data_IF_041879122070
#
_entry.id   IF_041879122070
#
_cell.length_a   1.000
_cell.length_b   1.000
_cell.length_c   1.000
_cell.angle_alpha   90.00
_cell.angle_beta   90.00
_cell.angle_gamma   90.00
#
_symmetry.space_group_name_H-M   'P 1'
#
loop_
_entity.id
_entity.type
_entity.pdbx_description
1 polymer ?
#
# COMPACT_ATOMS: atom_id res chain seq x y z
N UNK A 1 -36.50 -43.63 37.11
CA UNK A 1 -35.84 -42.26 37.21
C UNK A 1 -34.36 -42.25 36.79
N UNK A 2 -34.71 -41.40 35.62
CA UNK A 2 -33.25 -41.29 34.50
C UNK A 2 -32.92 -39.87 34.71
N UNK A 3 -31.16 -39.86 35.18
CA UNK A 3 -30.65 -38.96 35.40
C UNK A 3 -29.80 -38.97 34.18
N UNK A 4 -30.06 -38.12 33.52
CA UNK A 4 -29.25 -37.44 31.94
C UNK A 4 -28.47 -36.85 32.32
N UNK A 5 -26.87 -36.90 32.19
CA UNK A 5 -25.33 -36.24 32.49
C UNK A 5 -25.89 -35.02 31.14
N UNK A 6 -25.88 -34.11 31.02
CA UNK A 6 -25.33 -32.88 29.97
C UNK A 6 -23.92 -32.67 30.16
N UNK A 7 -23.23 -33.36 29.07
CA UNK A 7 -22.22 -32.94 29.12
C UNK A 7 -21.69 -31.40 27.95
N UNK A 8 -21.17 -30.33 28.69
CA UNK A 8 -21.22 -28.89 28.32
C UNK A 8 -20.06 -29.39 27.96
N UNK A 9 -19.74 -29.17 26.11
CA UNK A 9 -18.45 -29.29 25.52
C UNK A 9 -18.27 -27.21 25.38
N UNK A 10 -16.93 -27.01 26.34
CA UNK A 10 -16.58 -25.63 26.08
C UNK A 10 -15.67 -25.65 24.96
N UNK A 11 -16.03 -24.66 23.39
CA UNK A 11 -15.75 -24.62 22.35
C UNK A 11 -14.55 -23.34 22.98
N UNK A 12 -13.00 -23.49 22.70
CA UNK A 12 -12.12 -22.82 22.79
C UNK A 12 -12.00 -22.58 21.74
N UNK A 13 -12.88 -21.11 21.86
CA UNK A 13 -11.84 -20.01 20.59
C UNK A 13 -10.12 -19.63 20.88
N UNK A 14 -9.68 -20.44 19.96
CA UNK A 14 -7.99 -19.87 19.70
C UNK A 14 -7.97 -18.82 18.87
N UNK A 15 -8.33 -17.87 19.66
CA UNK A 15 -7.61 -16.09 18.88
C UNK A 15 -5.83 -16.51 18.48
N UNK A 16 -5.49 -16.82 17.57
CA UNK A 16 -4.56 -16.73 16.86
C UNK A 16 -4.57 -15.18 16.95
N UNK A 17 -3.01 -14.88 17.83
CA UNK A 17 -2.96 -13.81 17.83
C UNK A 17 -1.58 -13.66 16.98
N UNK A 18 -1.90 -12.95 15.51
CA UNK A 18 -0.47 -12.99 14.71
C UNK A 18 0.16 -11.91 15.65
N UNK A 19 1.13 -11.88 16.17
CA UNK A 19 2.22 -11.42 16.81
C UNK A 19 2.85 -10.43 15.34
N UNK A 20 3.16 -9.28 15.62
CA UNK A 20 3.67 -8.60 14.85
C UNK A 20 5.33 -8.66 14.88
N UNK A 21 5.65 -8.31 13.48
CA UNK A 21 6.84 -8.79 13.35
C UNK A 21 8.20 -7.77 14.17
N UNK A 22 8.56 -8.31 15.28
CA UNK A 22 9.62 -7.28 16.30
C UNK A 22 10.28 -6.75 15.25
N UNK A 23 10.71 -5.62 15.41
CA UNK A 23 11.74 -4.62 14.61
C UNK A 23 13.00 -5.35 14.89
N UNK A 24 14.27 -5.51 14.67
CA UNK A 24 15.14 -6.09 14.23
C UNK A 24 16.02 -4.71 13.68
N UNK A 25 17.45 -5.11 14.08
CA UNK A 25 18.70 -5.05 13.20
C UNK A 25 19.08 -5.42 11.90
N UNK A 26 18.72 -4.35 10.96
CA UNK A 26 19.31 -4.82 9.81
C UNK A 26 20.79 -4.17 9.42
N UNK A 27 21.65 -4.84 8.75
CA UNK A 27 23.07 -4.31 8.37
C UNK A 27 23.07 -5.08 6.77
N UNK A 28 24.08 -3.80 6.72
CA UNK A 28 24.32 -3.93 5.12
C UNK A 28 25.53 -4.52 4.39
N UNK A 29 25.55 -4.93 3.54
CA UNK A 29 26.87 -5.79 3.09
C UNK A 29 28.21 -5.36 4.06
N UNK A 30 28.62 -4.14 3.83
CA UNK A 30 29.89 -3.82 5.13
C UNK A 30 30.05 -3.81 6.58
N UNK A 31 28.72 -4.14 6.63
CA UNK A 31 28.52 -3.54 8.44
C UNK A 31 28.74 -2.34 8.80
N UNK A 32 28.99 -1.26 8.22
CA UNK A 32 29.01 0.33 8.52
C UNK A 32 27.76 0.49 8.22
N UNK A 33 26.68 -0.22 8.27
CA UNK A 33 25.18 0.62 8.18
C UNK A 33 24.59 0.09 8.99
N UNK A 34 23.39 0.49 9.75
CA UNK A 34 22.86 -1.00 10.48
C UNK A 34 21.13 0.08 10.96
N UNK A 35 20.25 -0.50 10.43
CA UNK A 35 18.44 0.39 10.95
C UNK A 35 18.10 -0.77 11.84
N UNK A 36 17.58 -0.35 12.81
CA UNK A 36 16.01 -1.11 13.50
C UNK A 36 14.77 -0.74 12.70
N UNK A 37 14.51 -2.37 12.19
CA UNK A 37 13.28 -2.18 11.30
C UNK A 37 12.61 -3.44 11.41
N UNK A 38 11.17 -3.18 11.05
CA UNK A 38 10.07 -4.64 11.12
C UNK A 38 10.38 -4.87 9.27
N UNK A 39 9.88 -6.02 9.33
CA UNK A 39 9.74 -6.65 7.96
C UNK A 39 8.62 -7.17 7.64
N UNK A 40 8.33 -5.95 6.38
CA UNK A 40 6.96 -5.88 6.22
C UNK A 40 6.93 -7.38 4.88
N UNK A 41 7.30 -7.25 3.96
CA UNK A 41 7.56 -8.34 2.79
C UNK A 41 9.20 -8.14 2.39
N UNK A 42 9.51 -9.62 1.28
CA UNK A 42 10.58 -9.54 0.24
C UNK A 42 10.23 -10.50 -0.77
N UNK A 43 10.94 -10.49 -1.61
CA UNK A 43 10.62 -11.32 -2.76
C UNK A 43 12.36 -11.89 -3.10
N UNK A 44 12.39 -12.34 -4.74
CA UNK A 44 13.59 -12.39 -4.54
C UNK A 44 15.08 -11.57 -5.20
N UNK A 45 14.36 -10.60 -5.38
CA UNK A 45 15.47 -8.57 -5.34
C UNK A 45 15.76 -8.28 -4.11
N UNK A 46 14.50 -8.09 -3.22
CA UNK A 46 14.51 -6.75 -2.46
C UNK A 46 13.80 -7.10 -1.39
N UNK A 47 14.11 -6.58 -0.27
CA UNK A 47 12.63 -7.03 0.96
C UNK A 47 12.65 -5.09 1.28
N UNK A 48 11.04 -5.18 2.09
CA UNK A 48 10.63 -4.58 2.34
C UNK A 48 10.39 -3.85 3.82
N UNK A 49 11.33 -2.61 4.09
CA UNK A 49 11.57 -2.96 5.81
C UNK A 49 10.93 -1.77 6.52
N UNK A 50 10.33 -1.77 7.44
CA UNK A 50 9.82 -0.69 7.83
C UNK A 50 9.95 -0.31 8.79
N UNK A 51 10.82 0.99 9.61
CA UNK A 51 11.69 1.98 10.36
C UNK A 51 11.03 1.75 11.67
N UNK A 52 11.45 1.04 12.53
CA UNK A 52 10.87 1.59 14.13
C UNK A 52 10.49 3.12 14.57
N UNK A 53 11.28 4.18 14.38
CA UNK A 53 11.57 5.53 14.83
C UNK A 53 10.60 6.07 14.21
N UNK A 54 9.93 6.21 12.47
CA UNK A 54 9.10 6.80 11.87
C UNK A 54 8.30 6.03 10.88
N UNK A 55 8.05 4.92 11.21
CA UNK A 55 7.39 4.32 10.49
C UNK A 55 7.50 4.00 8.65
N UNK A 56 9.07 4.31 8.71
CA UNK A 56 9.21 4.76 7.34
C UNK A 56 9.23 2.91 6.39
N UNK A 57 8.65 3.04 5.58
CA UNK A 57 9.38 2.09 4.39
C UNK A 57 10.24 2.04 3.64
N UNK A 58 11.09 1.38 3.32
CA UNK A 58 12.88 1.69 2.47
C UNK A 58 12.35 -0.06 1.93
N UNK A 59 12.49 0.25 0.25
CA UNK A 59 13.00 -1.00 -0.33
C UNK A 59 14.62 -1.27 -0.02
N UNK A 60 15.02 -2.24 -0.28
CA UNK A 60 16.73 -2.52 -0.19
C UNK A 60 16.87 -3.48 -1.16
N UNK A 61 17.55 -4.33 -1.81
CA UNK A 61 17.91 -5.03 -2.31
C UNK A 61 18.83 -6.24 -1.92
N UNK A 62 17.87 -7.15 -2.02
CA UNK A 62 18.70 -8.15 -1.06
C UNK A 62 20.54 -8.44 -1.29
N UNK A 63 21.12 -8.38 -2.46
CA UNK A 63 22.51 -8.07 -2.37
C UNK A 63 23.01 -7.33 -1.61
N UNK A 64 22.36 -5.92 -1.24
CA UNK A 64 22.63 -4.71 -0.08
C UNK A 64 23.39 -4.81 1.24
N UNK A 65 22.29 -6.70 1.74
CA UNK A 65 22.23 -6.92 3.51
C UNK A 65 22.76 -7.46 3.35
N UNK A 66 23.54 -7.59 4.38
CA UNK A 66 24.74 -8.54 5.32
C UNK A 66 24.33 -10.38 5.05
N UNK A 67 25.37 -10.78 5.25
CA UNK A 67 25.00 -12.21 4.35
C UNK A 67 24.16 -12.93 5.87
N UNK A 68 24.14 -12.46 7.16
CA UNK A 68 23.58 -12.96 8.70
C UNK A 68 22.41 -12.26 8.18
N UNK A 69 21.50 -11.31 7.08
CA UNK A 69 20.50 -11.18 7.35
C UNK A 69 19.59 -11.56 6.24
N UNK A 70 20.24 -12.12 5.24
CA UNK A 70 20.36 -12.98 3.57
C UNK A 70 19.60 -14.11 3.98
N UNK A 71 20.82 -14.79 5.28
CA UNK A 71 20.05 -15.61 6.14
C UNK A 71 19.40 -16.21 6.83
N UNK A 72 18.59 -14.79 7.34
CA UNK A 72 17.38 -14.95 8.34
C UNK A 72 16.10 -15.16 7.64
N UNK A 73 16.16 -14.26 6.06
CA UNK A 73 15.13 -14.24 4.96
C UNK A 73 14.59 -15.55 4.39
N UNK A 74 15.69 -16.28 4.43
CA UNK A 74 15.84 -17.57 4.24
C UNK A 74 14.94 -18.77 4.92
N UNK A 75 14.59 -18.10 6.18
CA UNK A 75 14.28 -19.54 7.15
C UNK A 75 12.58 -18.68 7.28
N UNK A 76 12.11 -20.06 7.70
CA UNK A 76 10.81 -20.34 7.48
C UNK A 76 9.94 -19.35 8.63
N UNK A 77 10.63 -18.93 9.57
CA UNK A 77 9.86 -18.28 10.48
C UNK A 77 9.61 -16.69 10.05
N UNK A 78 11.18 -15.82 8.85
CA UNK A 78 10.63 -14.77 8.17
C UNK A 78 9.93 -15.36 7.12
N UNK A 79 10.10 -15.82 6.55
CA UNK A 79 8.95 -15.91 5.57
C UNK A 79 7.15 -16.04 5.73
N UNK A 80 7.34 -17.03 7.01
CA UNK A 80 5.71 -16.68 7.43
C UNK A 80 5.09 -15.09 8.03
N UNK A 81 6.16 -14.68 8.70
CA UNK A 81 6.01 -13.50 9.38
C UNK A 81 6.07 -12.45 7.79
N UNK A 82 6.51 -12.29 6.98
CA UNK A 82 6.07 -11.51 6.22
C UNK A 82 5.34 -11.53 5.57
N UNK A 83 4.85 -13.19 4.71
CA UNK A 83 3.50 -13.34 4.62
C UNK A 83 2.51 -13.38 5.26
N UNK A 84 2.57 -13.14 6.69
CA UNK A 84 1.62 -12.69 7.64
C UNK A 84 1.11 -11.59 7.44
N UNK A 85 1.60 -10.08 7.46
CA UNK A 85 1.63 -9.13 7.70
C UNK A 85 1.08 -8.55 6.08
N UNK A 86 1.62 -9.51 4.42
CA UNK A 86 1.00 -9.02 3.45
C UNK A 86 -0.65 -9.76 3.41
N UNK A 87 -0.36 -10.89 4.01
CA UNK A 87 -1.88 -11.44 3.86
C UNK A 87 -2.87 -10.80 4.88
N UNK A 88 -2.60 -9.81 5.83
CA UNK A 88 -3.25 -9.21 6.93
C UNK A 88 -4.49 -8.91 6.32
N UNK A 89 -6.15 -8.96 6.91
CA UNK A 89 -7.32 -8.21 6.24
C UNK A 89 -7.36 -6.70 6.54
N UNK A 90 -6.90 -5.83 5.03
CA UNK A 90 -7.11 -4.72 4.79
C UNK A 90 -8.45 -4.24 5.10
N UNK A 91 -8.37 -3.00 5.36
CA UNK A 91 -9.84 -2.41 5.32
C UNK A 91 -9.92 -0.81 4.82
N UNK A 92 -10.21 -0.73 3.93
CA UNK A 92 -10.16 0.44 2.98
C UNK A 92 -11.53 1.45 2.93
N UNK A 93 -11.38 2.67 3.04
CA UNK A 93 -12.47 3.69 3.09
C UNK A 93 -12.96 4.61 1.65
N UNK A 94 -13.50 4.12 1.69
CA UNK A 94 -14.77 4.65 0.15
C UNK A 94 -14.66 6.36 0.83
N UNK A 95 -15.10 7.23 -0.02
CA UNK A 95 -15.65 8.74 -0.16
C UNK A 95 -17.18 8.71 0.68
N UNK A 96 -18.03 7.69 0.13
CA UNK A 96 -18.88 7.19 0.59
C UNK A 96 -18.78 6.79 1.93
N UNK A 97 -18.05 6.69 2.92
CA UNK A 97 -18.01 6.09 4.07
C UNK A 97 -18.17 4.62 4.43
N UNK A 98 -18.46 4.35 3.16
CA UNK A 98 -18.27 2.60 3.08
C UNK A 98 -16.59 1.79 3.12
N UNK A 99 -16.62 0.56 4.08
CA UNK A 99 -15.50 -0.12 4.28
C UNK A 99 -15.68 -1.11 3.18
N UNK A 100 -14.53 -1.19 2.23
CA UNK A 100 -14.11 -2.52 1.49
C UNK A 100 -13.26 -3.17 2.42
N UNK A 101 -13.50 -4.44 2.81
CA UNK A 101 -12.20 -5.26 2.99
C UNK A 101 -12.06 -6.33 2.03
N UNK A 102 -10.13 -6.32 1.74
CA UNK A 102 -9.95 -6.58 0.66
C UNK A 102 -8.38 -6.42 0.65
N UNK A 103 -7.54 -7.31 0.28
CA UNK A 103 -6.35 -6.95 -0.15
C UNK A 103 -5.80 -6.74 -1.37
N UNK A 104 -5.60 -4.94 -1.46
CA UNK A 104 -5.06 -4.85 -2.89
C UNK A 104 -3.87 -5.65 -3.37
N UNK A 105 -3.68 -5.76 -4.82
CA UNK A 105 -2.89 -7.05 -5.34
C UNK A 105 -2.23 -6.45 -6.29
N UNK A 106 -2.89 -5.91 -7.23
CA UNK A 106 -1.90 -5.11 -8.37
C UNK A 106 -2.51 -3.33 -8.78
N UNK A 107 -2.24 -2.36 -9.45
CA UNK A 107 -2.69 -1.39 -9.90
C UNK A 107 -3.24 -1.53 -11.34
N UNK A 108 -4.49 -0.70 -12.09
CA UNK A 108 -4.84 -1.17 -13.08
C UNK A 108 -5.55 -0.17 -13.78
N UNK A 109 -5.36 -0.26 -14.92
CA UNK A 109 -6.16 0.51 -15.94
C UNK A 109 -7.04 -0.52 -17.29
N UNK A 110 -8.34 -0.47 -16.93
CA UNK A 110 -9.07 -1.38 -17.92
C UNK A 110 -10.32 -1.11 -17.91
N UNK A 111 -10.91 -1.34 -19.12
CA UNK A 111 -12.19 -0.64 -19.58
C UNK A 111 -13.15 -1.80 -18.90
N UNK A 112 -14.15 -0.97 -17.90
CA UNK A 112 -15.42 -1.43 -18.22
C UNK A 112 -16.63 -1.31 -18.63
N UNK A 113 -17.37 -2.11 -18.74
CA UNK A 113 -18.47 -2.66 -20.12
C UNK A 113 -19.39 -2.57 -19.58
N UNK A 114 -20.55 -1.32 -19.39
CA UNK A 114 -21.64 -1.79 -18.97
C UNK A 114 -22.90 -2.01 -19.96
N UNK A 115 -24.24 -2.72 -19.82
CA UNK A 115 -25.07 -3.00 -21.37
C UNK A 115 -25.84 -3.51 -20.35
N UNK A 116 -27.10 -3.42 -21.00
CA UNK A 116 -28.25 -3.78 -20.51
C UNK A 116 -28.98 -4.92 -21.72
N UNK A 117 -29.14 -6.17 -21.51
CA UNK A 117 -29.60 -7.17 -22.34
C UNK A 117 -30.67 -7.95 -21.42
N UNK A 118 -31.68 -8.46 -22.54
CA UNK A 118 -32.95 -9.30 -22.07
C UNK A 118 -33.43 -8.77 -20.89
N UNK A 119 -33.68 -7.70 -20.28
CA UNK A 119 -34.51 -6.76 -19.23
C UNK A 119 -33.07 -6.79 -18.39
N UNK A 120 -31.80 -7.55 -17.59
CA UNK A 120 -30.90 -7.38 -16.97
C UNK A 120 -29.78 -6.62 -17.24
N UNK A 121 -29.04 -5.58 -16.35
CA UNK A 121 -28.06 -5.18 -16.13
C UNK A 121 -26.66 -6.23 -16.13
N UNK A 122 -25.77 -6.08 -17.31
CA UNK A 122 -24.24 -6.80 -17.15
C UNK A 122 -23.50 -5.97 -17.27
N UNK A 123 -22.25 -6.19 -16.02
CA UNK A 123 -21.03 -5.77 -16.01
C UNK A 123 -19.76 -6.29 -16.56
N UNK A 124 -19.24 -5.87 -17.42
CA UNK A 124 -18.23 -6.69 -17.87
C UNK A 124 -18.62 -8.27 -18.33
N UNK A 125 -20.26 -8.38 -18.73
CA UNK A 125 -20.46 -9.61 -18.80
C UNK A 125 -21.00 -10.67 -17.88
N UNK A 126 -20.64 -9.88 -16.14
CA UNK A 126 -21.67 -10.32 -15.26
C UNK A 126 -22.79 -9.93 -15.48
N UNK A 127 -23.88 -10.92 -14.40
CA UNK A 127 -25.55 -10.21 -14.34
C UNK A 127 -24.89 -9.34 -13.20
N UNK A 128 -25.70 -7.95 -13.08
CA UNK A 128 -25.26 -7.00 -12.06
C UNK A 128 -25.72 -7.73 -10.76
N UNK A 129 -26.71 -8.10 -10.40
CA UNK A 129 -27.04 -8.43 -9.11
C UNK A 129 -26.19 -9.74 -8.70
N UNK A 130 -25.75 -10.31 -9.55
CA UNK A 130 -24.86 -11.80 -9.14
C UNK A 130 -23.27 -11.44 -8.69
N UNK A 131 -22.96 -9.88 -8.90
CA UNK A 131 -21.75 -9.48 -8.50
C UNK A 131 -21.80 -8.89 -6.33
N UNK A 132 -20.46 -8.99 -6.15
CA UNK A 132 -20.44 -8.78 -4.91
C UNK A 132 -21.25 -7.89 -4.49
N UNK A 133 -21.94 -7.73 -3.01
CA UNK A 133 -22.40 -6.13 -2.56
C UNK A 133 -21.32 -5.13 -2.70
N UNK A 134 -20.24 -4.75 -2.33
CA UNK A 134 -19.70 -3.77 -2.71
C UNK A 134 -19.66 -3.28 -4.07
N UNK A 135 -19.53 -4.04 -5.30
CA UNK A 135 -19.55 -4.31 -6.20
C UNK A 135 -20.73 -3.67 -6.87
N UNK A 136 -21.89 -3.66 -6.63
CA UNK A 136 -23.55 -3.43 -6.95
C UNK A 136 -23.56 -2.11 -6.16
N UNK A 137 -22.32 -1.88 -4.81
CA UNK A 137 -22.40 -0.20 -4.70
C UNK A 137 -21.90 0.30 -5.21
N UNK A 138 -20.47 0.15 -6.07
CA UNK A 138 -19.54 0.65 -6.70
C UNK A 138 -19.62 1.27 -8.08
N UNK A 139 -20.29 0.17 -8.61
CA UNK A 139 -20.85 0.14 -10.01
C UNK A 139 -21.62 1.69 -10.17
N UNK A 140 -23.02 2.08 -9.71
CA UNK A 140 -23.69 3.09 -9.73
C UNK A 140 -22.77 4.29 -9.64
N UNK A 141 -21.75 4.53 -8.27
CA UNK A 141 -21.28 5.45 -8.58
C UNK A 141 -20.28 5.89 -9.79
N UNK A 142 -19.66 4.61 -9.97
CA UNK A 142 -18.66 4.95 -11.82
C UNK A 142 -19.65 5.37 -12.29
N UNK A 143 -20.72 4.88 -13.08
CA UNK A 143 -21.57 5.73 -13.83
C UNK A 143 -22.08 6.96 -13.49
N UNK A 144 -22.33 7.20 -12.31
CA UNK A 144 -22.33 8.38 -11.62
C UNK A 144 -21.43 9.89 -11.72
N UNK A 145 -20.11 9.25 -11.77
CA UNK A 145 -18.93 9.73 -11.46
C UNK A 145 -18.81 10.72 -13.02
N UNK A 146 -18.76 9.17 -14.05
CA UNK A 146 -18.86 10.22 -15.60
C UNK A 146 -20.25 10.59 -16.39
N UNK A 147 -21.17 10.52 -15.47
CA UNK A 147 -22.28 11.38 -16.08
C UNK A 147 -22.73 11.92 -15.37
N UNK A 148 -22.02 13.13 -14.44
CA UNK A 148 -22.36 14.27 -13.71
C UNK A 148 -23.68 13.73 -12.69
N UNK A 149 -23.53 12.74 -12.17
CA UNK A 149 -24.04 12.42 -10.43
C UNK A 149 -25.34 11.82 -11.02
N UNK A 150 -25.55 11.50 -12.59
CA UNK A 150 -27.27 11.53 -12.83
C UNK A 150 -27.80 9.79 -11.54
N UNK A 151 -26.48 9.21 -11.56
CA UNK A 151 -26.47 7.49 -11.36
C UNK A 151 -26.04 7.38 -9.77
N UNK A 152 -27.06 7.34 -9.05
CA UNK A 152 -26.72 6.96 -7.66
C UNK A 152 -26.81 5.69 -6.89
N UNK A 153 -27.76 4.64 -7.48
CA UNK A 153 -27.51 3.27 -7.26
C UNK A 153 -27.92 2.49 -8.11
N UNK A 154 -28.61 1.24 -7.79
CA UNK A 154 -28.42 0.47 -8.67
C UNK A 154 -30.30 0.42 -10.24
N UNK A 155 -30.95 1.63 -9.50
CA UNK A 155 -32.37 1.53 -9.61
C UNK A 155 -32.19 3.05 -10.59
N UNK A 156 -31.53 3.79 -10.50
CA UNK A 156 -31.46 4.91 -11.11
C UNK A 156 -29.98 4.64 -12.64
N UNK A 157 -29.23 3.63 -12.16
CA UNK A 157 -28.56 2.92 -12.84
C UNK A 157 -29.26 2.33 -14.40
N UNK A 158 -30.64 1.20 -13.67
CA UNK A 158 -31.17 0.81 -14.64
C UNK A 158 -32.38 1.62 -15.70
N UNK A 159 -32.75 2.34 -15.19
CA UNK A 159 -33.33 3.18 -15.74
C UNK A 159 -32.69 4.09 -16.40
N UNK A 160 -31.40 4.62 -16.11
CA UNK A 160 -30.39 5.49 -17.46
C UNK A 160 -30.05 4.99 -17.92
N UNK A 161 -29.87 3.26 -18.00
CA UNK A 161 -29.62 2.35 -19.02
C UNK A 161 -30.61 2.02 -20.08
N UNK A 162 -31.67 2.27 -19.61
CA UNK A 162 -33.02 2.02 -20.84
C UNK A 162 -32.99 2.96 -21.56
N UNK A 163 -32.79 4.25 -20.91
CA UNK A 163 -32.78 5.35 -21.75
C UNK A 163 -31.81 5.65 -22.84
N UNK A 164 -30.51 4.61 -22.41
CA UNK A 164 -29.63 4.23 -23.42
C UNK A 164 -30.18 3.48 -24.61
N UNK A 165 -31.37 2.97 -24.76
CA UNK A 165 -31.73 1.70 -25.56
C UNK A 165 -30.93 0.69 -25.34
N UNK A 166 -30.07 0.46 -24.14
CA UNK A 166 -29.32 -0.80 -23.82
C UNK A 166 -28.00 -0.89 -24.66
N UNK A 167 -27.62 0.04 -25.68
CA UNK A 167 -26.29 0.04 -26.20
C UNK A 167 -25.52 0.03 -25.08
N UNK A 168 -24.31 -1.14 -25.27
CA UNK A 168 -23.41 -0.92 -24.68
C UNK A 168 -22.28 0.36 -24.33
N UNK A 169 -22.05 0.84 -22.76
CA UNK A 169 -21.05 2.15 -22.35
C UNK A 169 -19.70 1.34 -22.09
N UNK A 170 -18.51 2.37 -22.22
CA UNK A 170 -17.38 1.56 -21.46
C UNK A 170 -16.97 3.29 -21.77
N UNK A 171 -16.00 2.79 -19.73
CA UNK A 171 -15.65 3.88 -19.50
C UNK A 171 -14.11 2.87 -19.16
N UNK A 172 -13.17 3.73 -19.09
CA UNK A 172 -11.25 3.60 -19.05
C UNK A 172 -11.85 3.84 -16.96
N UNK A 173 -11.19 2.87 -16.36
CA UNK A 173 -11.13 2.62 -15.09
C UNK A 173 -9.49 2.77 -14.69
N UNK A 174 -9.52 3.76 -14.11
CA UNK A 174 -7.96 3.87 -13.34
C UNK A 174 -8.33 3.14 -11.94
N UNK A 175 -7.23 2.44 -11.08
CA UNK A 175 -7.51 2.14 -9.71
C UNK A 175 -6.38 0.98 -9.54
N UNK A 176 -7.02 0.27 -8.23
CA UNK A 176 -6.34 -1.44 -7.85
C UNK A 176 -7.39 -2.31 -7.93
N UNK A 177 -6.43 -3.19 -7.90
CA UNK A 177 -7.06 -5.12 -8.00
C UNK A 177 -7.49 -4.84 -6.70
N UNK A 178 -8.43 -5.41 -5.67
CA UNK A 178 -8.61 -6.10 -4.79
C UNK A 178 -9.33 -7.13 -5.05
N UNK A 179 -8.63 -7.92 -3.97
CA UNK A 179 -9.23 -9.53 -3.84
C UNK A 179 -9.90 -9.26 -2.44
N UNK A 180 -11.13 -9.86 -2.81
CA UNK A 180 -11.94 -10.12 -1.60
C UNK A 180 -11.74 -11.55 -1.03
N UNK A 181 -12.16 -11.66 0.58
CA UNK A 181 -12.44 -12.79 1.28
C UNK A 181 -13.04 -14.40 0.24
N UNK A 182 -13.86 -14.15 -0.51
CA UNK A 182 -13.89 -15.08 -1.57
C UNK A 182 -12.42 -15.60 -3.02
N UNK A 183 -11.96 -14.83 -2.45
CA UNK A 183 -10.63 -15.52 -3.60
C UNK A 183 -10.62 -14.36 -4.73
N UNK A 184 -12.24 -13.68 -5.13
CA UNK A 184 -12.38 -13.17 -6.56
C UNK A 184 -11.48 -11.75 -5.79
N UNK A 185 -10.91 -11.05 -7.52
CA UNK A 185 -10.36 -10.32 -7.80
C UNK A 185 -11.20 -9.11 -8.58
N UNK A 186 -11.58 -7.73 -8.31
CA UNK A 186 -11.82 -6.80 -9.10
C UNK A 186 -11.48 -5.43 -8.68
N UNK A 187 -11.65 -4.37 -9.82
CA UNK A 187 -10.84 -2.76 -9.93
C UNK A 187 -12.15 -2.62 -9.23
N UNK A 188 -11.52 -1.60 -8.09
CA UNK A 188 -11.91 -0.35 -7.25
C UNK A 188 -11.14 1.05 -7.83
N UNK A 189 -12.27 1.59 -8.53
CA UNK A 189 -11.44 2.92 -8.71
C UNK A 189 -10.88 4.21 -7.98
N UNK A 190 -9.71 4.99 -8.51
CA UNK A 190 -9.24 5.35 -7.81
C UNK A 190 -10.25 6.95 -6.77
N UNK A 191 -11.42 7.62 -7.61
CA UNK A 191 -12.18 8.64 -7.47
C UNK A 191 -12.74 8.12 -5.99
N UNK A 192 -12.97 6.42 -5.73
CA UNK A 192 -13.90 6.05 -4.73
C UNK A 192 -13.15 5.95 -3.60
N UNK A 193 -12.20 6.01 -3.85
CA UNK A 193 -10.70 6.15 -2.22
C UNK A 193 -11.27 7.67 -1.21
N UNK A 194 -10.84 7.52 -0.15
CA UNK A 194 -10.67 8.39 0.82
C UNK A 194 -9.68 9.55 0.23
N UNK A 195 -10.01 10.47 0.66
CA UNK A 195 -8.35 11.60 -0.16
C UNK A 195 -7.21 10.89 0.85
N UNK A 196 -7.03 10.09 1.95
CA UNK A 196 -5.93 9.99 2.74
C UNK A 196 -5.27 8.49 1.94
N UNK A 197 -6.76 7.64 2.06
CA UNK A 197 -6.18 6.31 1.32
C UNK A 197 -5.57 6.34 -0.25
N UNK A 198 -5.98 7.81 -1.09
CA UNK A 198 -5.55 8.00 -2.40
C UNK A 198 -4.27 8.42 -2.45
N UNK A 199 -3.37 9.51 -1.26
CA UNK A 199 -2.27 9.76 -0.81
C UNK A 199 -1.61 8.81 -0.81
N UNK A 200 -1.83 7.79 -0.20
CA UNK A 200 -0.99 6.38 -0.13
C UNK A 200 -0.61 5.49 -1.62
N UNK A 201 -2.11 5.50 -2.13
CA UNK A 201 -2.25 5.03 -3.53
C UNK A 201 -1.99 5.20 -5.35
N UNK A 202 -1.60 6.63 -4.62
CA UNK A 202 -1.36 7.60 -6.27
C UNK A 202 0.12 7.73 -6.59
N UNK A 203 1.31 7.41 -5.48
CA UNK A 203 3.01 7.44 -5.86
C UNK A 203 2.90 5.94 -6.34
N UNK A 204 2.31 4.88 -6.09
CA UNK A 204 2.81 3.43 -6.74
C UNK A 204 2.06 3.73 -7.91
N UNK A 205 1.30 4.31 -8.04
CA UNK A 205 0.45 4.25 -9.27
C UNK A 205 1.10 4.62 -10.31
N UNK A 206 1.69 6.26 -10.19
CA UNK A 206 2.44 7.35 -11.31
C UNK A 206 3.77 6.83 -11.48
N UNK A 207 4.20 5.84 -10.70
CA UNK A 207 5.33 5.14 -10.72
C UNK A 207 5.29 3.86 -11.88
N UNK A 208 4.27 2.89 -11.88
CA UNK A 208 3.37 1.80 -12.30
C UNK A 208 2.81 2.46 -13.79
N UNK A 209 2.72 4.05 -14.58
CA UNK A 209 2.23 4.28 -15.30
C UNK A 209 3.13 4.76 -16.07
N UNK A 210 4.13 4.57 -15.32
CA UNK A 210 5.96 5.07 -15.82
C UNK A 210 6.39 3.68 -16.44
N UNK A 211 6.20 2.48 -16.31
CA UNK A 211 6.80 1.21 -16.45
C UNK A 211 6.31 0.69 -17.91
N UNK A 212 5.63 1.41 -18.45
CA UNK A 212 5.47 1.28 -20.19
C UNK A 212 4.70 -0.36 -20.66
N UNK A 213 4.12 -0.96 -19.63
CA UNK A 213 4.30 -1.34 -19.56
C UNK A 213 4.93 -3.53 -19.61
N UNK A 214 6.56 -2.88 -19.23
CA UNK A 214 7.14 -3.80 -18.48
C UNK A 214 6.72 -5.11 -17.81
N UNK A 215 6.73 -6.19 -18.04
CA UNK A 215 5.94 -7.38 -16.95
C UNK A 215 6.94 -7.66 -15.88
N UNK A 216 8.39 -7.66 -16.21
CA UNK A 216 8.75 -7.85 -14.95
C UNK A 216 9.25 -6.60 -13.80
N UNK A 217 8.66 -5.65 -14.28
CA UNK A 217 8.68 -4.57 -13.49
C UNK A 217 7.18 -4.34 -12.94
N UNK A 218 5.78 -4.91 -13.44
CA UNK A 218 4.52 -4.99 -12.87
C UNK A 218 4.77 -5.81 -11.72
N UNK A 219 5.20 -6.66 -11.78
CA UNK A 219 5.92 -7.89 -10.65
C UNK A 219 6.01 -7.13 -9.35
N UNK A 220 7.20 -6.61 -9.53
CA UNK A 220 7.87 -5.38 -8.15
C UNK A 220 6.78 -4.67 -7.83
N UNK A 221 6.20 -3.58 -8.74
CA UNK A 221 5.00 -2.71 -8.61
C UNK A 221 3.89 -3.54 -7.87
N UNK A 222 3.54 -4.59 -7.82
CA UNK A 222 2.41 -5.36 -7.12
C UNK A 222 3.18 -5.51 -6.00
N UNK A 223 3.86 -6.10 -5.91
CA UNK A 223 4.91 -6.50 -4.28
C UNK A 223 4.57 -5.25 -3.64
N UNK A 224 5.26 -4.24 -4.67
CA UNK A 224 5.60 -2.81 -3.24
C UNK A 224 4.24 -2.27 -3.18
N UNK A 225 3.72 -2.28 -4.23
CA UNK A 225 2.01 -2.36 -3.53
C UNK A 225 1.39 -2.89 -2.07
N UNK A 226 1.75 -4.10 -2.45
CA UNK A 226 1.00 -5.12 -1.26
C UNK A 226 1.75 -4.90 -0.01
N UNK A 227 3.12 -4.31 -0.31
CA UNK A 227 4.15 -4.02 0.69
C UNK A 227 3.34 -2.85 1.70
N UNK A 228 3.24 -1.89 1.07
CA UNK A 228 3.18 -0.38 1.73
C UNK A 228 1.48 -0.56 1.71
N UNK A 229 0.54 -1.30 1.38
CA UNK A 229 -0.90 -1.70 2.17
C UNK A 229 -0.93 -2.14 3.06
N UNK A 230 0.03 -3.47 3.32
CA UNK A 230 -0.14 -4.17 4.54
C UNK A 230 0.47 -3.30 5.60
N UNK A 231 1.89 -2.25 5.44
CA UNK A 231 1.83 -1.43 6.42
C UNK A 231 1.44 -0.38 6.69
N UNK A 232 0.67 0.18 5.95
CA UNK A 232 -0.40 0.98 6.10
C UNK A 232 -1.71 0.29 6.78
N UNK A 233 -1.71 -0.85 7.04
CA UNK A 233 -3.11 -1.34 7.51
C UNK A 233 -2.86 -1.79 9.19
N UNK A 234 -1.21 -2.22 9.18
CA UNK A 234 -0.97 -2.31 10.65
C UNK A 234 -0.68 -0.87 11.45
N UNK A 235 -0.53 -0.09 11.00
CA UNK A 235 0.00 1.45 11.25
C UNK A 235 -1.49 2.55 11.29
N UNK A 236 -2.84 1.63 11.31
CA UNK A 236 -3.68 2.16 11.79
C UNK A 236 -3.99 3.70 12.42
N UNK A 237 -2.80 3.42 13.42
CA UNK A 237 -2.23 4.79 14.33
C UNK A 237 -1.84 5.86 14.26
N UNK A 238 -0.93 5.73 13.09
CA UNK A 238 0.30 6.53 12.87
C UNK A 238 -0.09 7.57 11.15
N UNK A 239 -0.89 7.10 10.38
CA UNK A 239 -1.57 7.23 9.34
C UNK A 239 -0.56 8.28 8.26
N UNK A 240 -0.13 9.49 9.17
CA UNK A 240 0.41 11.04 8.22
C UNK A 240 1.74 10.80 7.83
N UNK A 241 2.36 9.71 8.59
CA UNK A 241 3.74 10.09 7.99
C UNK A 241 4.33 9.23 6.41
N UNK A 242 3.66 7.70 6.60
CA UNK A 242 3.70 7.05 5.08
C UNK A 242 3.41 8.09 4.22
N UNK A 243 2.42 8.55 3.71
CA UNK A 243 2.25 9.65 2.67
C UNK A 243 3.63 10.11 1.94
N UNK A 244 4.01 11.00 3.19
CA UNK A 244 5.20 12.00 2.89
C UNK A 244 6.63 11.36 2.17
N UNK A 245 6.35 9.73 2.85
CA UNK A 245 7.55 9.02 2.35
C UNK A 245 7.52 8.51 0.96
N UNK A 246 6.86 8.29 0.14
CA UNK A 246 6.55 7.67 -1.09
C UNK A 246 7.21 8.98 -1.95
N UNK A 247 6.93 10.54 -1.90
CA UNK A 247 7.34 11.54 -2.46
C UNK A 247 8.84 11.44 -2.40
N UNK A 248 9.05 10.67 -1.43
CA UNK A 248 10.87 10.43 -1.37
C UNK A 248 11.76 9.46 -2.44
N UNK A 249 10.94 8.36 -2.42
CA UNK A 249 11.23 7.33 -2.74
C UNK A 249 11.07 7.69 -4.62
N UNK A 250 10.18 8.34 -5.06
CA UNK A 250 10.00 8.17 -6.51
C UNK A 250 11.11 9.51 -7.10
N UNK A 251 11.26 10.42 -6.43
CA UNK A 251 12.91 11.44 -6.97
C UNK A 251 13.92 10.77 -7.18
N UNK A 252 14.35 9.48 -6.04
CA UNK A 252 15.31 8.50 -6.66
C UNK A 252 15.43 7.65 -7.24
N UNK A 253 14.25 6.67 -8.07
CA UNK A 253 14.01 6.31 -8.86
C UNK A 253 14.22 6.95 -10.31
N UNK A 254 13.09 8.35 -10.08
CA UNK A 254 13.08 9.07 -11.45
C UNK A 254 14.17 9.60 -11.93
N UNK A 255 15.52 9.88 -11.00
CA UNK A 255 17.21 10.23 -11.09
C UNK A 255 16.80 11.87 -11.02
N UNK A 256 15.93 12.59 -10.48
CA UNK A 256 16.01 13.55 -10.22
C UNK A 256 16.57 14.02 -8.68
N UNK A 257 16.88 13.06 -7.74
CA UNK A 257 17.28 13.47 -6.93
C UNK A 257 18.15 12.55 -6.45
N UNK A 258 18.60 12.44 -5.25
CA UNK A 258 19.95 11.19 -4.59
C UNK A 258 19.49 11.35 -3.25
N UNK A 259 19.83 9.97 -3.00
CA UNK A 259 19.40 10.38 -1.42
C UNK A 259 21.17 10.45 -0.92
N UNK A 260 20.61 11.42 0.04
CA UNK A 260 22.07 11.97 1.31
C UNK A 260 21.95 11.83 2.44
N UNK A 261 23.47 11.71 2.69
CA UNK A 261 23.59 11.37 4.47
C UNK A 261 23.96 13.09 4.81
N UNK A 262 23.28 13.51 5.85
CA UNK A 262 23.77 14.84 6.29
C UNK A 262 23.88 14.31 7.46
N UNK A 263 25.12 14.81 8.38
CA UNK A 263 25.24 14.86 9.66
C UNK A 263 24.83 16.05 10.15
N UNK A 264 23.89 15.53 11.54
CA UNK A 264 23.69 16.76 12.04
C UNK A 264 24.04 17.01 13.24
N UNK A 265 24.66 18.03 13.54
CA UNK A 265 24.96 19.20 15.26
C UNK A 265 24.05 19.64 16.19
N UNK A 266 24.17 19.07 17.44
CA UNK A 266 22.91 19.94 18.29
C UNK A 266 23.22 21.41 18.16
N UNK A 267 22.16 22.29 17.78
CA UNK A 267 22.62 23.48 17.89
C UNK A 267 22.40 24.10 19.34
N UNK A 268 23.38 25.65 19.42
CA UNK A 268 23.08 26.08 20.89
C UNK A 268 21.87 25.88 21.68
N UNK A 269 22.26 25.17 22.93
CA UNK A 269 21.11 25.19 23.77
C UNK A 269 20.10 23.63 23.50
N UNK A 270 20.55 23.28 22.46
CA UNK A 270 19.64 21.77 22.03
C UNK A 270 20.52 20.18 22.87
N UNK A 271 20.67 19.77 23.65
CA UNK A 271 20.58 18.54 24.18
C UNK A 271 20.57 16.96 23.44
N UNK A 272 21.41 17.05 22.93
CA UNK A 272 21.70 15.94 21.91
C UNK A 272 23.32 15.13 21.67
N UNK A 273 23.32 13.82 20.86
CA UNK A 273 24.56 13.51 20.24
C UNK A 273 24.46 14.22 18.98
N UNK A 274 25.12 14.08 17.97
CA UNK A 274 25.01 14.12 16.50
C UNK A 274 24.13 13.31 16.21
N UNK A 275 23.27 13.67 14.83
CA UNK A 275 22.44 12.48 14.20
C UNK A 275 23.20 12.49 12.80
N UNK A 276 22.94 11.28 12.17
CA UNK A 276 23.37 11.24 10.67
C UNK A 276 21.66 10.93 10.06
N UNK A 277 21.39 11.65 9.15
CA UNK A 277 20.04 11.56 8.60
C UNK A 277 20.18 11.83 7.07
N UNK A 278 19.14 10.52 6.96
CA UNK A 278 19.40 10.36 5.43
C UNK A 278 18.18 11.16 4.73
N UNK A 279 18.40 11.83 3.99
CA UNK A 279 16.92 12.50 3.21
C UNK A 279 17.33 12.61 1.45
N UNK A 280 16.01 12.49 0.94
CA UNK A 280 16.00 12.85 -0.15
C UNK A 280 16.74 14.54 -0.81
N UNK A 281 17.21 14.55 -1.74
CA UNK A 281 17.72 15.78 -2.26
C UNK A 281 18.40 16.01 -3.76
N UNK A 282 18.10 16.99 -4.28
CA UNK A 282 18.78 16.90 -5.76
C UNK A 282 19.79 17.30 -5.90
N UNK A 283 20.73 18.40 -4.64
CA UNK A 283 21.51 18.27 -4.36
C UNK A 283 21.89 18.24 -2.73
N UNK A 284 22.99 18.17 -2.55
CA UNK A 284 23.79 18.35 -1.21
C UNK A 284 23.09 19.51 -0.30
N UNK A 285 22.92 20.55 -0.66
CA UNK A 285 22.30 22.00 -0.47
C UNK A 285 20.48 21.51 0.17
N UNK A 286 20.17 20.99 -0.74
CA UNK A 286 18.58 20.89 -0.64
C UNK A 286 18.32 19.77 0.50
N UNK A 287 19.56 18.57 0.52
CA UNK A 287 19.47 17.64 1.60
C UNK A 287 19.84 18.17 2.74
N UNK A 288 20.60 18.99 3.21
CA UNK A 288 21.02 19.66 4.25
C UNK A 288 19.66 20.87 4.56
N UNK A 289 18.87 21.15 3.92
CA UNK A 289 17.83 21.94 4.21
C UNK A 289 16.88 21.17 4.60
N UNK A 290 16.77 19.76 3.99
CA UNK A 290 15.20 19.28 4.21
C UNK A 290 15.69 18.43 5.61
N UNK A 291 16.72 17.94 5.94
CA UNK A 291 17.41 18.10 7.04
C UNK A 291 17.20 18.40 8.44
N UNK A 292 17.50 19.75 8.29
CA UNK A 292 17.24 21.00 8.93
C UNK A 292 15.88 20.97 9.31
N UNK A 293 15.07 20.81 8.67
CA UNK A 293 13.72 21.27 8.77
C UNK A 293 13.03 20.10 9.73
N UNK A 294 13.35 18.36 9.37
CA UNK A 294 13.04 17.68 10.06
C UNK A 294 13.88 17.38 11.66
N UNK A 295 14.63 18.35 11.96
CA UNK A 295 15.47 18.00 12.80
C UNK A 295 15.35 19.64 13.67
N UNK A 296 14.45 20.04 13.79
CA UNK A 296 14.52 21.40 14.92
C UNK A 296 15.35 22.13 16.03
N UNK A 297 16.49 22.71 15.55
CA UNK A 297 17.40 23.53 16.68
C UNK A 297 18.61 22.52 16.39
N UNK A 298 18.89 21.47 14.95
CA UNK A 298 19.69 20.57 14.91
C UNK A 298 20.36 22.07 13.83
N UNK A 299 21.45 21.99 13.72
CA UNK A 299 22.80 22.41 12.23
C UNK A 299 23.20 21.61 11.29
N UNK A 300 23.20 21.43 10.08
CA UNK A 300 24.12 20.37 9.21
C UNK A 300 25.60 20.77 9.35
N UNK A 301 25.59 19.49 9.15
CA UNK A 301 27.47 19.25 9.20
C UNK A 301 27.71 18.58 7.68
N UNK A 302 28.37 17.72 7.89
CA UNK A 302 29.30 17.19 6.17
C UNK A 302 27.71 16.66 6.04
N UNK A 303 28.02 16.08 4.80
CA UNK A 303 26.45 15.70 3.39
C UNK A 303 27.58 14.46 2.61
N UNK A 304 26.95 13.83 2.32
CA UNK A 304 27.42 12.72 1.43
C UNK A 304 26.19 12.06 0.62
N UNK A 305 26.43 11.53 -0.74
CA UNK A 305 25.54 11.07 -1.23
C UNK A 305 25.59 9.78 -1.03
N UNK A 306 24.62 9.28 -1.22
CA UNK A 306 24.41 7.63 -0.99
C UNK A 306 23.89 6.81 -1.78
N UNK A 307 23.27 7.22 -2.68
CA UNK A 307 22.58 6.86 -3.94
C UNK A 307 24.20 6.72 -5.26
N UNK A 308 24.39 6.11 -6.05
CA UNK A 308 25.11 6.18 -6.82
C UNK A 308 24.74 5.77 -8.30
#
# INVERSE_FOLDING_TARGET
MSHRLATASLFGFLALTASPAEARKWTDTTGAYTIEAELIGFDDDHVILQRDADSELGSVPLEKLSETDRNFLKRQDAAGTARGVIDAPQLWTLRSGLKAPGKLVDYTRREVTLQRKRGHVYVNGRRFDNLPKIYQKVVPQLVGEFEGNQVADGDSLEKWLVHRKGQPVQYTVDGVVMEIESGDEYALPFFLFSENDLQVLQPGWDAWLQAHGDYDQQQDHSFELQSLAAAYQQDAAERRQIAQLQLGMQAVEAGVTSLWEVTLYPGRGVGGPPLWVVVPGRDSRVAQQNAIARNPGYVAGPVRRVSR
#
